data_IF_657188129605
#
_entry.id   IF_657188129605
#
_cell.length_a   1.000
_cell.length_b   1.000
_cell.length_c   1.000
_cell.angle_alpha   90.00
_cell.angle_beta   90.00
_cell.angle_gamma   90.00
#
_symmetry.space_group_name_H-M   'P 1'
#
loop_
_entity.id
_entity.type
_entity.pdbx_description
1 polymer ?
#
# COMPACT_ATOMS: atom_id res chain seq x y z
N UNK A 1 -10.93 10.59 -2.31
CA UNK A 1 -10.34 10.90 -1.17
C UNK A 1 -10.39 11.74 -0.12
N UNK A 2 -11.30 11.40 1.22
CA UNK A 2 -11.53 12.47 1.99
C UNK A 2 -10.76 12.82 3.00
N UNK A 3 -10.14 11.64 3.44
CA UNK A 3 -8.50 11.87 4.55
C UNK A 3 -8.10 13.39 3.76
N UNK A 4 -7.98 14.08 5.12
CA UNK A 4 -7.77 16.18 5.12
C UNK A 4 -6.38 15.73 5.91
N UNK A 5 -5.91 16.57 5.45
CA UNK A 5 -4.18 16.89 6.10
C UNK A 5 -4.36 18.59 6.65
N UNK A 6 -3.92 18.44 7.77
CA UNK A 6 -3.84 20.41 7.96
C UNK A 6 -2.37 20.84 8.60
N UNK A 7 -1.77 21.15 8.09
CA UNK A 7 -0.29 21.82 8.45
C UNK A 7 -0.58 21.78 9.98
N UNK A 8 1.02 21.52 10.52
CA UNK A 8 1.41 21.40 11.82
C UNK A 8 2.81 21.76 11.55
N UNK A 9 2.71 23.51 12.93
CA UNK A 9 3.81 23.69 12.71
C UNK A 9 4.76 24.06 11.86
N UNK A 10 5.96 24.26 11.78
CA UNK A 10 6.87 24.49 10.85
C UNK A 10 7.56 23.04 10.06
N UNK A 11 8.19 23.24 8.79
CA UNK A 11 8.65 22.18 8.32
C UNK A 11 8.23 21.35 7.34
N UNK A 12 6.99 21.44 7.02
CA UNK A 12 6.38 20.52 5.97
C UNK A 12 5.47 19.35 6.91
N UNK A 13 5.45 19.51 8.19
CA UNK A 13 4.89 18.43 9.00
C UNK A 13 3.37 18.65 8.98
N UNK A 14 2.57 17.69 8.58
CA UNK A 14 1.21 17.71 8.55
C UNK A 14 0.33 16.59 9.82
N UNK A 15 -0.91 16.64 10.24
CA UNK A 15 -1.83 15.78 10.54
C UNK A 15 -2.91 15.47 9.51
N UNK A 16 -2.93 14.05 9.88
CA UNK A 16 -4.00 13.66 8.89
C UNK A 16 -4.67 12.53 9.51
N UNK A 17 -5.97 13.18 8.81
CA UNK A 17 -7.33 12.51 9.90
C UNK A 17 -8.46 11.55 8.66
N UNK A 18 -8.46 10.37 8.94
CA UNK A 18 -9.55 10.03 8.09
C UNK A 18 -9.16 8.10 7.76
N UNK A 19 -9.16 7.89 6.74
CA UNK A 19 -9.60 6.49 6.55
C UNK A 19 -8.99 6.06 5.36
N UNK A 20 -8.21 4.95 5.42
CA UNK A 20 -7.67 4.42 4.76
C UNK A 20 -8.35 2.86 3.97
N UNK A 21 -8.86 2.09 2.99
CA UNK A 21 -9.52 1.64 2.84
C UNK A 21 -8.91 -0.14 2.81
N UNK A 22 -7.39 0.00 2.01
CA UNK A 22 -7.24 -1.07 1.85
C UNK A 22 -5.60 -0.53 2.21
N UNK A 23 -4.97 -1.15 3.06
CA UNK A 23 -3.32 -0.62 3.66
C UNK A 23 -3.02 -1.92 3.99
N UNK A 24 -2.09 -2.33 2.66
CA UNK A 24 -1.09 -3.80 2.68
C UNK A 24 -0.08 -3.59 3.37
N UNK A 25 0.80 -4.96 3.44
CA UNK A 25 1.29 -4.97 4.77
C UNK A 25 1.51 -3.88 6.08
N UNK A 26 0.79 -3.49 6.97
CA UNK A 26 0.19 -2.65 7.98
C UNK A 26 1.55 -2.65 9.11
N UNK A 27 2.41 -3.39 8.51
CA UNK A 27 3.29 -3.29 9.53
C UNK A 27 4.91 -2.61 9.21
N UNK A 28 4.82 -2.18 7.89
CA UNK A 28 5.49 -1.81 7.37
C UNK A 28 5.69 -0.58 8.39
N UNK A 29 7.63 0.20 8.35
CA UNK A 29 7.91 1.49 9.34
C UNK A 29 7.26 2.73 8.72
N UNK A 30 6.65 3.60 7.31
CA UNK A 30 6.26 4.13 6.52
C UNK A 30 5.33 3.69 5.72
N UNK A 31 4.66 4.89 4.97
CA UNK A 31 3.81 4.79 4.36
C UNK A 31 3.30 5.68 3.67
N UNK A 32 3.71 6.08 2.04
CA UNK A 32 2.85 6.90 1.43
C UNK A 32 1.63 6.88 1.31
N UNK A 33 0.82 7.94 1.88
CA UNK A 33 -0.29 8.62 1.91
C UNK A 33 -0.79 9.52 0.92
N UNK A 34 -2.05 9.02 0.50
CA UNK A 34 -2.45 10.68 -0.62
C UNK A 34 -3.67 11.23 0.43
N UNK A 35 -3.35 12.60 0.98
CA UNK A 35 -4.66 13.36 1.44
C UNK A 35 -4.78 14.60 0.88
N UNK A 36 -5.90 15.12 1.23
CA UNK A 36 -6.13 16.69 0.94
C UNK A 36 -5.71 17.66 1.80
N UNK A 37 -4.89 18.37 0.97
CA UNK A 37 -4.28 19.57 2.08
C UNK A 37 -4.79 20.93 1.61
N UNK A 38 -4.50 21.87 2.16
CA UNK A 38 -5.33 23.27 1.73
C UNK A 38 -5.31 23.35 -0.27
N UNK A 39 -4.04 23.16 -0.50
CA UNK A 39 -3.34 23.20 -1.67
C UNK A 39 -4.28 22.22 -2.74
N UNK A 40 -4.60 21.21 -2.19
CA UNK A 40 -5.15 19.73 -3.04
C UNK A 40 -4.62 18.75 -2.21
N UNK A 41 -4.98 17.88 -3.22
CA UNK A 41 -4.67 16.29 -3.00
C UNK A 41 -2.87 16.66 -3.02
N UNK A 42 -2.52 16.07 -2.09
CA UNK A 42 -0.70 15.95 -1.82
C UNK A 42 -0.59 14.62 -1.18
N UNK A 43 0.77 14.26 -1.40
CA UNK A 43 1.43 12.61 -0.87
C UNK A 43 2.16 13.32 0.11
N UNK A 44 2.10 12.22 0.77
CA UNK A 44 2.94 11.99 2.62
C UNK A 44 3.69 10.86 3.10
N UNK A 45 5.15 11.03 3.73
CA UNK A 45 5.23 9.98 3.97
C UNK A 45 4.50 9.98 5.48
N UNK A 46 4.03 9.23 6.28
CA UNK A 46 3.96 8.63 7.60
C UNK A 46 4.13 7.68 8.21
N UNK A 47 5.24 7.43 8.97
CA UNK A 47 5.84 6.78 9.37
C UNK A 47 5.04 6.17 10.80
N UNK A 48 4.96 4.67 11.21
CA UNK A 48 4.08 4.37 11.64
C UNK A 48 4.58 3.84 13.26
N UNK A 49 5.92 4.53 13.80
CA UNK A 49 6.93 5.09 14.62
C UNK A 49 7.45 6.47 14.40
N UNK A 50 6.61 7.45 15.34
CA UNK A 50 7.81 8.40 15.41
C UNK A 50 9.12 8.37 15.99
N UNK A 51 10.01 9.45 15.88
CA UNK A 51 10.78 9.80 16.14
C UNK A 51 10.99 9.65 17.72
N UNK A 52 10.77 9.85 18.36
CA UNK A 52 10.39 9.34 19.92
C UNK A 52 10.28 7.86 20.59
N UNK A 53 10.22 7.05 19.84
CA UNK A 53 9.51 5.53 19.89
C UNK A 53 8.71 5.75 20.24
N UNK A 54 7.49 6.94 20.50
CA UNK A 54 6.07 5.71 20.35
C UNK A 54 5.26 5.97 19.00
N UNK A 55 4.14 5.46 19.15
CA UNK A 55 3.68 4.90 18.04
C UNK A 55 2.92 6.13 17.47
N UNK A 56 2.69 6.42 16.55
CA UNK A 56 1.91 7.07 15.59
C UNK A 56 0.40 7.02 15.41
N UNK A 57 -0.84 7.97 15.18
CA UNK A 57 -2.39 7.37 15.02
C UNK A 57 -2.76 7.22 13.92
N UNK A 58 -1.96 5.88 14.15
CA UNK A 58 -2.62 4.74 12.92
C UNK A 58 -2.88 3.64 13.35
N UNK A 59 -4.55 3.65 13.35
CA UNK A 59 -5.39 2.55 13.85
C UNK A 59 -5.63 1.41 12.79
N UNK A 60 -5.06 -0.08 12.89
CA UNK A 60 -5.95 -1.21 12.35
C UNK A 60 -7.01 -1.29 12.65
N UNK A 61 -8.02 -1.01 11.83
CA UNK A 61 -9.67 -1.35 12.54
C UNK A 61 -10.06 -3.01 12.06
N UNK A 62 -9.21 -3.56 11.01
CA UNK A 62 -9.33 -4.86 10.86
C UNK A 62 -8.36 -5.68 10.11
N UNK A 63 -8.28 -6.62 9.80
CA UNK A 63 -7.50 -7.30 8.45
C UNK A 63 -8.44 -7.76 7.68
N UNK A 64 -8.27 -8.01 6.32
CA UNK A 64 -9.29 -7.92 4.99
C UNK A 64 -9.45 -9.70 4.95
N UNK A 65 -10.42 -10.56 4.75
CA UNK A 65 -10.59 -12.17 4.78
C UNK A 65 -11.00 -12.00 3.14
N UNK A 66 -9.29 -11.89 2.23
CA UNK A 66 -9.28 -12.25 0.89
C UNK A 66 -8.99 -13.67 0.11
N UNK A 67 -9.76 -13.50 -0.75
CA UNK A 67 -9.93 -15.02 -1.58
C UNK A 67 -8.49 -15.47 -1.93
N UNK A 68 -7.62 -14.74 -2.19
CA UNK A 68 -6.23 -15.09 -2.67
C UNK A 68 -5.36 -14.08 -1.57
N UNK A 69 -3.97 -14.47 -2.15
CA UNK A 69 -2.72 -13.21 -1.36
C UNK A 69 -2.45 -13.70 0.01
N UNK A 70 -3.02 -14.37 0.71
CA UNK A 70 -3.83 -14.55 2.22
C UNK A 70 -2.43 -14.18 2.73
N UNK A 71 -1.32 -14.89 2.56
CA UNK A 71 0.16 -14.53 3.14
C UNK A 71 0.10 -13.08 3.49
N UNK A 72 -0.19 -12.31 3.09
CA UNK A 72 -0.03 -10.46 2.35
C UNK A 72 -0.70 -10.23 3.60
N UNK A 73 -0.71 -9.53 4.68
CA UNK A 73 -1.62 -8.74 5.51
C UNK A 73 -2.33 -7.47 4.39
N UNK A 74 -3.46 -7.24 4.61
CA UNK A 74 -4.19 -5.99 4.53
C UNK A 74 -4.93 -5.51 5.31
N UNK A 75 -5.39 -4.66 5.42
CA UNK A 75 -5.86 -3.90 6.43
C UNK A 75 -6.67 -2.69 6.22
N UNK A 76 -7.99 -2.35 6.79
CA UNK A 76 -8.51 -1.23 6.93
C UNK A 76 -7.78 -0.29 7.91
N UNK A 77 -7.79 0.60 7.91
CA UNK A 77 -6.90 1.69 8.90
C UNK A 77 -7.89 3.22 8.86
N UNK A 78 -7.42 3.76 10.50
CA UNK A 78 -7.99 5.00 10.64
C UNK A 78 -6.62 5.42 11.02
N UNK A 79 -7.09 7.29 10.56
CA UNK A 79 -5.73 7.88 10.85
C UNK A 79 -6.64 9.30 11.73
N UNK A 80 -6.14 9.25 13.13
CA UNK A 80 -6.86 10.61 13.92
C UNK A 80 -5.64 11.27 14.30
N UNK A 81 -5.22 12.51 13.76
CA UNK A 81 -4.42 13.75 13.57
C UNK A 81 -3.12 12.86 13.52
N UNK A 82 -2.37 12.00 12.97
CA UNK A 82 -1.22 10.83 12.54
C UNK A 82 -0.38 12.19 11.80
N UNK A 83 0.93 12.25 12.36
CA UNK A 83 1.49 13.03 12.22
C UNK A 83 2.18 12.38 10.83
N UNK A 84 2.67 13.06 9.56
CA UNK A 84 3.21 12.87 8.48
C UNK A 84 4.07 14.03 8.00
N UNK A 85 4.53 13.83 6.88
CA UNK A 85 5.55 15.33 6.23
C UNK A 85 5.54 15.10 4.77
N UNK A 86 5.00 16.06 4.35
CA UNK A 86 4.87 15.90 2.78
C UNK A 86 5.88 15.65 2.43
N UNK A 87 5.76 15.24 0.56
CA UNK A 87 6.57 14.10 -0.16
C UNK A 87 6.57 15.18 -1.24
N UNK A 88 7.31 15.93 -1.96
CA UNK A 88 6.96 16.77 -2.61
C UNK A 88 6.12 18.38 -2.93
N UNK A 89 5.44 18.82 -3.95
CA UNK A 89 4.65 19.63 -3.90
C UNK A 89 3.45 19.48 -3.30
N UNK A 90 2.74 20.49 -2.77
CA UNK A 90 1.42 20.20 -2.16
C UNK A 90 0.70 20.45 -3.55
N UNK A 91 -0.67 19.73 -3.72
CA UNK A 91 -1.64 19.78 -4.79
C UNK A 91 -0.96 18.98 -5.93
N UNK A 92 -0.11 18.60 -5.87
CA UNK A 92 1.07 18.02 -6.72
C UNK A 92 1.11 16.30 -6.55
N UNK A 93 0.12 15.63 -5.23
CA UNK A 93 0.50 14.24 -5.02
C UNK A 93 0.27 13.28 -5.71
N UNK A 94 -0.98 13.34 -6.89
CA UNK A 94 -0.79 12.26 -7.95
C UNK A 94 0.47 12.12 -8.94
N UNK A 95 1.26 13.64 -9.36
CA UNK A 95 2.59 13.04 -9.81
C UNK A 95 3.52 12.81 -9.16
N UNK A 96 3.62 13.21 -7.89
CA UNK A 96 4.49 12.93 -6.86
C UNK A 96 4.96 11.39 -6.82
N UNK A 97 3.77 10.39 -6.96
CA UNK A 97 3.64 8.66 -6.97
C UNK A 97 3.59 8.55 -8.37
N UNK A 98 3.32 9.13 -9.32
CA UNK A 98 3.42 8.56 -11.03
C UNK A 98 4.29 7.29 -11.18
N UNK A 99 5.42 7.60 -10.89
CA UNK A 99 6.85 6.66 -11.59
C UNK A 99 6.85 5.63 -10.70
N UNK A 100 6.41 5.61 -9.35
CA UNK A 100 6.56 4.93 -8.38
C UNK A 100 5.31 3.67 -8.61
N UNK A 101 3.67 4.38 -9.02
CA UNK A 101 3.00 3.30 -9.33
C UNK A 101 3.74 2.29 -10.95
N UNK A 102 4.21 3.35 -11.80
CA UNK A 102 4.54 2.47 -12.88
C UNK A 102 5.81 1.48 -12.57
N UNK A 103 6.69 1.72 -11.54
CA UNK A 103 7.33 0.66 -11.34
C UNK A 103 6.35 -0.65 -10.69
N UNK A 104 5.18 -0.32 -9.50
CA UNK A 104 4.47 -1.68 -9.32
C UNK A 104 4.10 -2.19 -10.67
N UNK A 105 3.79 -1.40 -11.12
CA UNK A 105 2.19 -2.39 -12.25
C UNK A 105 3.66 -2.99 -13.47
N UNK A 106 5.21 -2.49 -13.49
CA UNK A 106 5.57 -3.83 -14.05
C UNK A 106 5.88 -4.90 -12.92
N UNK A 107 6.06 -4.81 -11.72
CA UNK A 107 6.07 -6.05 -10.55
C UNK A 107 4.56 -6.89 -10.78
N UNK A 108 3.49 -6.03 -11.13
CA UNK A 108 2.07 -7.25 -11.47
C UNK A 108 2.17 -7.59 -12.09
N UNK A 109 2.87 -7.12 -14.01
CA UNK A 109 2.43 -8.04 -14.79
C UNK A 109 4.47 -9.08 -14.85
N UNK A 110 5.09 -8.99 -14.22
CA UNK A 110 6.47 -10.43 -13.91
C UNK A 110 5.64 -10.93 -12.73
N UNK A 111 4.69 -10.68 -11.89
CA UNK A 111 4.22 -11.28 -10.68
C UNK A 111 3.75 -12.39 -11.89
N UNK A 112 2.36 -11.65 -12.71
CA UNK A 112 1.20 -12.34 -13.18
C UNK A 112 1.58 -13.43 -14.26
N UNK A 113 3.10 -13.09 -15.72
CA UNK A 113 3.43 -13.80 -15.94
C UNK A 113 4.44 -15.21 -15.27
N UNK A 114 5.10 -14.72 -14.22
CA UNK A 114 5.57 -16.09 -13.13
C UNK A 114 4.32 -17.07 -12.78
N UNK A 115 3.67 -16.67 -12.08
CA UNK A 115 1.99 -17.33 -11.89
C UNK A 115 2.13 -18.25 -13.14
N UNK A 116 1.75 -17.85 -14.31
CA UNK A 116 1.06 -19.19 -15.63
C UNK A 116 2.45 -19.52 -15.60
N UNK A 117 3.40 -19.14 -15.81
CA UNK A 117 4.82 -20.23 -15.60
C UNK A 117 4.80 -21.02 -14.63
N UNK A 118 4.66 -20.93 -13.72
CA UNK A 118 4.62 -21.80 -13.24
C UNK A 118 3.52 -22.90 -12.94
N UNK A 119 2.35 -22.53 -12.95
CA UNK A 119 1.07 -23.61 -13.34
C UNK A 119 1.04 -24.04 -14.59
N UNK A 120 2.29 -23.70 -15.27
CA UNK A 120 2.19 -24.33 -17.23
C UNK A 120 3.02 -25.67 -16.80
N UNK A 121 4.19 -25.33 -15.70
CA UNK A 121 5.10 -26.00 -15.57
C UNK A 121 4.65 -27.18 -14.91
N UNK A 122 3.96 -26.85 -13.99
CA UNK A 122 2.91 -28.35 -13.22
C UNK A 122 2.08 -29.20 -13.94
N UNK A 123 1.18 -28.37 -14.95
CA UNK A 123 0.56 -29.07 -15.87
C UNK A 123 1.18 -30.15 -16.83
N UNK A 124 2.36 -29.68 -17.29
CA UNK A 124 2.91 -30.19 -18.46
C UNK A 124 3.36 -31.36 -17.97
N UNK A 125 4.09 -30.85 -16.16
CA UNK A 125 5.12 -32.40 -15.75
C UNK A 125 3.71 -33.51 -15.20
N UNK A 126 2.65 -32.96 -14.56
CA UNK A 126 1.83 -33.84 -14.67
C UNK A 126 1.41 -34.78 -15.60
N UNK A 127 1.02 -33.82 -16.44
CA UNK A 127 0.59 -34.61 -17.66
C UNK A 127 1.65 -36.00 -18.72
N UNK A 128 3.25 -35.51 -18.63
CA UNK A 128 3.90 -35.88 -19.02
C UNK A 128 4.12 -37.18 -17.98
N UNK A 129 3.85 -37.64 -17.02
CA UNK A 129 3.98 -38.49 -16.27
C UNK A 129 2.94 -39.32 -15.82
N UNK A 130 1.55 -38.60 -16.18
CA UNK A 130 0.19 -39.36 -15.63
C UNK A 130 0.14 -40.07 -16.65
N UNK A 131 -0.48 -41.44 -16.69
CA UNK A 131 -1.10 -41.97 -17.45
C UNK A 131 -2.97 -42.17 -17.37
N UNK A 132 -3.68 -41.93 -18.37
CA UNK A 132 -4.98 -42.38 -18.01
C UNK A 132 -5.76 -43.25 -19.28
N UNK A 133 -6.62 -43.93 -19.08
CA UNK A 133 -7.06 -45.38 -20.12
C UNK A 133 -6.02 -46.00 -20.75
N UNK A 134 -4.73 -46.46 -20.19
CA UNK A 134 -3.91 -47.81 -20.49
C UNK A 134 -2.61 -46.95 -21.18
N UNK A 135 -2.56 -45.31 -20.96
CA UNK A 135 -1.16 -44.58 -21.69
C UNK A 135 -1.02 -43.22 -21.22
#
# INVERSE_FOLDING_TARGET
NTTRAVPEGSDGAYLLTGQKWFCSAPMCDAFLVLAQAPGGLSCFLLPRVLPDGKRNAFHIQRLKDKLGNRSNASSEIELDNALAVIVGEEGRGVRTIIEMVNHTRLDCVIGSASLMRQAVAQATHHTAHRSAFGK
#
